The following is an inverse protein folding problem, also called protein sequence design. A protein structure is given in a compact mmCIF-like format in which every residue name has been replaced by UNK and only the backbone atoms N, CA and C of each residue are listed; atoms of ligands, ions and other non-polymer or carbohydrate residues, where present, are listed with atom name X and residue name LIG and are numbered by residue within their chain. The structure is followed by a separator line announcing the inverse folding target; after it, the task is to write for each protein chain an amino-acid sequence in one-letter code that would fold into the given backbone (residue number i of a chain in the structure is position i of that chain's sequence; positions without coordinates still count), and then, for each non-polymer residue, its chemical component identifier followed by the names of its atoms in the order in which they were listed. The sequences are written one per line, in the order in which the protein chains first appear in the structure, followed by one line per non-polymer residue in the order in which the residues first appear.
data_IF_762549249308
#
_entry.id   IF_762549249308
#
_cell.length_a   1.000
_cell.length_b   1.000
_cell.length_c   1.000
_cell.angle_alpha   90.00
_cell.angle_beta   90.00
_cell.angle_gamma   90.00
#
_symmetry.space_group_name_H-M   'P 1'
#
loop_
_entity.id
_entity.type
_entity.pdbx_description
1 polymer ?
#
# COMPACT_ATOMS: atom_id res chain seq x y z
N UNK A 1 -15.39 54.97 -62.46
CA UNK A 1 -14.55 56.04 -62.04
C UNK A 1 -14.16 56.31 -60.68
N UNK A 2 -13.25 55.95 -60.55
CA UNK A 2 -11.93 57.00 -59.45
C UNK A 2 -12.51 56.61 -57.85
N UNK A 3 -11.76 56.73 -57.33
CA UNK A 3 -9.90 56.50 -56.86
C UNK A 3 -9.50 55.81 -56.39
N UNK A 4 -8.48 55.52 -56.56
CA UNK A 4 -7.05 55.23 -55.47
C UNK A 4 -6.56 56.26 -54.72
N UNK A 5 -6.59 55.54 -53.71
CA UNK A 5 -5.34 56.99 -52.77
C UNK A 5 -4.77 55.71 -51.69
N UNK A 6 -3.36 55.96 -51.96
CA UNK A 6 -2.23 54.94 -50.56
C UNK A 6 -2.33 55.69 -50.04
N UNK A 7 -1.79 55.10 -48.93
CA UNK A 7 -1.46 55.78 -47.15
C UNK A 7 -0.22 54.21 -47.03
N UNK A 8 0.57 54.12 -47.97
CA UNK A 8 2.04 53.35 -47.06
C UNK A 8 3.07 54.58 -46.31
N UNK A 9 3.32 54.20 -45.65
CA UNK A 9 4.35 55.60 -44.50
C UNK A 9 3.98 55.90 -43.44
N UNK A 10 3.53 54.78 -42.28
CA UNK A 10 4.11 55.52 -40.96
C UNK A 10 4.86 54.21 -40.34
N UNK A 11 6.17 53.66 -40.55
CA UNK A 11 6.61 52.59 -39.89
C UNK A 11 8.57 52.38 -40.11
N UNK A 12 8.75 54.26 -39.99
CA UNK A 12 10.20 53.50 -40.20
C UNK A 12 10.92 55.02 -39.23
N UNK A 13 10.46 55.44 -38.05
CA UNK A 13 11.15 56.15 -36.85
C UNK A 13 11.19 55.27 -35.91
N UNK A 14 11.46 54.37 -35.48
CA UNK A 14 12.31 53.86 -34.22
C UNK A 14 13.47 53.91 -34.33
N UNK A 15 13.99 54.39 -33.59
CA UNK A 15 15.76 54.05 -33.24
C UNK A 15 16.42 52.83 -32.91
N UNK A 16 17.13 52.37 -33.20
CA UNK A 16 17.81 51.58 -33.53
C UNK A 16 18.17 50.75 -32.34
N UNK A 17 18.23 51.34 -30.93
CA UNK A 17 18.88 51.17 -29.76
C UNK A 17 17.91 50.80 -28.85
N UNK A 18 15.94 51.03 -29.26
CA UNK A 18 15.13 51.00 -28.83
C UNK A 18 14.92 49.08 -28.78
N UNK A 19 15.27 48.57 -30.14
CA UNK A 19 15.10 47.33 -30.47
C UNK A 19 15.92 46.13 -29.69
N UNK A 20 17.13 46.67 -29.35
CA UNK A 20 18.15 45.66 -28.24
C UNK A 20 17.63 45.65 -26.99
N UNK A 21 16.62 46.58 -26.52
CA UNK A 21 16.13 47.06 -24.62
C UNK A 21 15.24 46.08 -24.85
N UNK A 22 14.03 45.80 -26.11
CA UNK A 22 13.13 45.50 -25.94
C UNK A 22 13.57 43.86 -26.17
N UNK A 23 14.51 43.54 -26.79
CA UNK A 23 15.13 42.19 -26.89
C UNK A 23 15.65 41.34 -25.93
N UNK A 24 16.41 42.14 -25.09
CA UNK A 24 16.71 42.42 -23.79
C UNK A 24 15.75 41.86 -22.30
N UNK A 25 14.75 42.37 -22.49
CA UNK A 25 13.87 42.47 -21.35
C UNK A 25 13.31 41.14 -21.41
N UNK A 26 12.79 40.81 -23.00
CA UNK A 26 11.97 39.69 -23.08
C UNK A 26 12.64 38.38 -22.78
N UNK A 27 13.72 38.43 -23.00
CA UNK A 27 14.71 37.17 -22.73
C UNK A 27 15.08 36.76 -21.11
N UNK A 28 14.66 38.25 -20.19
CA UNK A 28 15.07 37.78 -18.95
C UNK A 28 13.91 37.51 -18.43
N UNK A 29 12.68 37.45 -18.95
CA UNK A 29 11.10 37.38 -18.12
C UNK A 29 11.32 35.50 -18.98
N UNK A 30 12.11 34.65 -19.58
CA UNK A 30 11.62 33.30 -20.06
C UNK A 30 12.92 32.74 -18.94
N UNK A 31 13.64 33.47 -18.28
CA UNK A 31 14.67 32.34 -17.31
C UNK A 31 13.85 32.44 -15.98
N UNK A 32 12.80 32.54 -15.49
CA UNK A 32 12.17 32.86 -14.50
C UNK A 32 11.62 31.42 -14.20
N UNK A 33 11.47 31.21 -15.08
CA UNK A 33 9.76 29.99 -15.01
C UNK A 33 10.33 28.41 -14.51
N UNK A 34 11.31 28.15 -13.62
CA UNK A 34 11.43 27.13 -12.64
C UNK A 34 10.57 27.43 -11.35
N UNK A 35 9.99 26.79 -11.48
CA UNK A 35 9.09 26.99 -10.29
C UNK A 35 9.75 25.94 -9.76
N UNK A 36 10.10 25.91 -8.38
CA UNK A 36 10.19 24.47 -7.34
C UNK A 36 8.94 24.01 -7.47
N UNK A 37 8.73 22.32 -7.73
CA UNK A 37 8.04 21.37 -7.76
C UNK A 37 8.02 21.56 -5.70
N UNK A 38 7.04 21.41 -5.28
CA UNK A 38 6.87 21.24 -3.92
C UNK A 38 7.56 19.70 -3.38
N UNK A 39 8.29 19.46 -2.17
CA UNK A 39 9.03 18.44 -2.04
C UNK A 39 7.84 16.97 -1.74
N UNK A 40 7.37 15.95 -1.91
CA UNK A 40 6.72 15.31 -1.71
C UNK A 40 6.90 14.46 0.04
N UNK A 41 6.24 14.31 0.41
CA UNK A 41 5.89 13.36 1.64
C UNK A 41 6.13 12.34 1.51
N UNK A 42 6.92 11.39 2.38
CA UNK A 42 6.84 9.61 2.63
C UNK A 42 6.10 9.56 3.68
N UNK A 43 5.40 8.44 3.47
CA UNK A 43 4.90 7.20 4.55
C UNK A 43 5.15 6.20 4.38
N UNK A 44 5.13 5.36 5.62
CA UNK A 44 5.28 3.73 5.63
C UNK A 44 4.40 3.43 6.00
N UNK A 45 3.86 1.89 5.54
CA UNK A 45 3.26 1.11 6.36
C UNK A 45 3.19 0.40 6.99
N UNK A 46 4.08 0.53 8.25
CA UNK A 46 4.31 -0.15 9.12
C UNK A 46 3.68 -0.38 10.03
N UNK A 47 3.19 -1.90 10.63
CA UNK A 47 2.06 -1.54 11.71
C UNK A 47 2.64 -2.01 13.18
N UNK A 48 2.13 -1.92 14.01
CA UNK A 48 2.32 -1.63 15.51
C UNK A 48 1.71 -3.05 16.39
N UNK A 49 2.28 -3.79 16.54
CA UNK A 49 1.59 -5.07 16.72
C UNK A 49 2.14 -5.72 18.12
N UNK A 50 1.44 -5.73 19.63
CA UNK A 50 1.97 -6.81 20.23
C UNK A 50 2.39 -8.02 20.34
N UNK A 51 3.72 -8.19 20.70
CA UNK A 51 3.82 -9.72 20.85
C UNK A 51 3.40 -10.67 20.70
N UNK A 52 2.72 -12.25 20.86
CA UNK A 52 2.76 -13.12 21.46
C UNK A 52 3.41 -13.65 22.33
N UNK A 53 3.16 -13.89 23.80
CA UNK A 53 3.52 -14.35 25.06
C UNK A 53 4.18 -15.74 24.70
N UNK A 54 3.56 -16.86 24.10
CA UNK A 54 4.36 -17.99 23.39
C UNK A 54 3.53 -18.48 21.97
N UNK A 55 4.84 -18.53 21.10
CA UNK A 55 4.39 -19.01 19.99
C UNK A 55 5.72 -20.14 19.57
N UNK A 56 5.51 -21.33 18.90
CA UNK A 56 6.29 -22.30 18.44
C UNK A 56 6.80 -21.68 16.79
N UNK A 57 6.05 -20.69 16.27
CA UNK A 57 6.75 -20.84 14.91
C UNK A 57 7.94 -20.11 15.11
N UNK A 58 9.13 -20.00 14.23
CA UNK A 58 9.88 -19.57 14.35
C UNK A 58 10.28 -19.09 12.73
N UNK A 59 9.75 -19.34 11.70
CA UNK A 59 10.42 -19.09 10.37
C UNK A 59 8.82 -19.05 9.57
N UNK A 60 9.04 -18.00 9.09
CA UNK A 60 8.08 -17.44 8.04
C UNK A 60 8.37 -17.14 6.66
N UNK A 61 7.78 -17.36 5.88
CA UNK A 61 8.29 -16.74 4.31
C UNK A 61 6.95 -16.07 3.48
N UNK A 62 6.73 -14.66 3.64
CA UNK A 62 5.92 -14.08 3.48
C UNK A 62 6.54 -13.57 1.67
N UNK A 63 5.28 -14.03 1.09
CA UNK A 63 5.13 -13.32 -0.27
C UNK A 63 4.98 -12.34 -0.51
N UNK A 64 5.26 -11.97 -1.88
CA UNK A 64 4.82 -10.63 -2.56
C UNK A 64 3.41 -10.67 -2.38
N UNK A 65 2.74 -9.33 -2.19
CA UNK A 65 1.74 -9.31 -2.34
C UNK A 65 0.54 -9.09 -3.78
N UNK A 66 -0.39 -9.93 -3.71
CA UNK A 66 -1.64 -9.38 -4.62
C UNK A 66 -2.27 -8.15 -4.52
N UNK A 67 -2.13 -7.65 -5.33
CA UNK A 67 -3.10 -6.33 -5.16
C UNK A 67 -3.63 -6.26 -6.85
N UNK A 68 -4.57 -5.14 -6.81
CA UNK A 68 -4.99 -4.47 -7.77
C UNK A 68 -4.41 -3.04 -8.45
N UNK A 69 -3.30 -2.95 -9.69
CA UNK A 69 -2.61 -1.92 -10.21
C UNK A 69 -2.94 -0.87 -10.30
N UNK A 70 -4.21 -0.78 -10.07
CA UNK A 70 -4.65 0.54 -9.89
C UNK A 70 -4.50 1.50 -8.32
N UNK A 71 -4.10 0.74 -7.82
CA UNK A 71 -3.20 0.36 -6.27
C UNK A 71 -2.49 0.66 -6.07
N UNK A 72 -1.36 -0.03 -7.05
CA UNK A 72 0.01 -0.50 -6.70
C UNK A 72 0.83 0.56 -7.47
N UNK A 73 0.41 1.52 -6.56
CA UNK A 73 1.57 2.85 -6.67
C UNK A 73 1.90 3.31 -5.66
N UNK A 74 3.04 4.43 -5.82
CA UNK A 74 3.72 4.84 -4.57
C UNK A 74 2.92 6.24 -4.20
N UNK A 75 2.00 6.86 -4.79
CA UNK A 75 1.28 8.14 -4.56
C UNK A 75 0.22 7.42 -4.13
N UNK A 76 -0.77 7.93 -2.89
CA UNK A 76 -1.61 7.36 -2.32
C UNK A 76 -2.70 8.13 -3.44
N UNK A 77 -3.80 7.29 -3.38
CA UNK A 77 -4.99 7.19 -4.47
C UNK A 77 -6.24 7.49 -3.41
N UNK A 78 -7.14 8.40 -3.40
CA UNK A 78 -8.15 8.48 -2.76
C UNK A 78 -9.14 8.26 -4.06
N UNK A 79 -10.50 7.55 -3.06
CA UNK A 79 -11.79 7.14 -4.14
C UNK A 79 -12.84 7.61 -3.61
N UNK A 80 -13.67 8.49 -4.53
CA UNK A 80 -14.50 9.01 -4.19
C UNK A 80 -15.82 7.62 -4.01
N UNK A 81 -17.05 8.37 -3.47
CA UNK A 81 -18.24 7.36 -3.95
C UNK A 81 -18.89 7.17 -5.16
N UNK A 82 -18.19 8.03 -6.16
CA UNK A 82 -18.80 7.58 -7.46
C UNK A 82 -17.60 6.47 -7.93
N UNK A 83 -16.63 6.60 -7.68
CA UNK A 83 -15.44 5.60 -7.97
C UNK A 83 -14.30 6.35 -8.86
N UNK A 84 -14.18 7.72 -9.01
CA UNK A 84 -13.40 8.72 -9.29
C UNK A 84 -12.39 8.59 -8.27
N UNK A 85 -11.13 8.28 -8.84
CA UNK A 85 -9.80 8.06 -7.94
C UNK A 85 -8.95 9.63 -8.22
N UNK A 86 -8.49 10.26 -7.34
CA UNK A 86 -7.77 11.25 -7.06
C UNK A 86 -6.56 10.79 -6.61
N UNK A 87 -5.57 11.00 -7.36
CA UNK A 87 -3.87 10.80 -7.37
C UNK A 87 -2.86 11.78 -6.57
N UNK A 88 -2.62 12.24 -5.67
CA UNK A 88 -2.16 12.67 -4.37
C UNK A 88 -0.89 13.02 -5.16
N UNK A 89 -0.09 13.47 -6.11
CA UNK A 89 1.01 13.23 -6.42
C UNK A 89 2.20 13.79 -5.35
N UNK A 90 1.94 14.61 -4.70
CA UNK A 90 2.88 15.12 -3.52
C UNK A 90 2.97 14.27 -1.93
N UNK A 91 1.81 12.94 -1.79
CA UNK A 91 1.88 12.65 -0.60
C UNK A 91 1.56 10.69 -0.77
N UNK A 92 2.86 10.17 -0.69
CA UNK A 92 3.30 9.32 -1.29
C UNK A 92 3.98 7.95 -0.18
N UNK A 93 3.58 6.89 -0.20
CA UNK A 93 4.34 5.80 0.48
C UNK A 93 5.98 5.89 0.36
N UNK A 94 6.34 5.09 0.85
CA UNK A 94 7.99 5.15 0.82
C UNK A 94 8.53 4.51 -0.34
N UNK A 95 7.40 3.54 -0.97
CA UNK A 95 7.30 2.52 -2.11
C UNK A 95 6.39 2.30 -2.94
N UNK A 96 5.97 1.42 -3.63
CA UNK A 96 4.72 1.02 -4.08
C UNK A 96 4.02 0.09 -3.02
N UNK A 97 2.73 0.76 -2.77
CA UNK A 97 1.57 0.08 -1.86
C UNK A 97 1.76 -1.50 -2.12
N UNK A 98 1.88 -2.33 -2.56
CA UNK A 98 2.29 -3.55 -2.88
C UNK A 98 3.42 -4.01 -2.13
N UNK A 99 4.82 -3.54 -1.64
CA UNK A 99 6.06 -3.68 -1.72
C UNK A 99 5.76 -2.80 0.18
N UNK A 100 5.30 -1.71 0.29
CA UNK A 100 4.78 -1.27 1.91
C UNK A 100 3.84 -2.28 2.66
N UNK A 101 2.90 -2.77 1.83
CA UNK A 101 2.14 -3.84 1.96
C UNK A 101 2.63 -5.14 2.53
N UNK A 102 3.78 -5.90 1.71
CA UNK A 102 4.80 -6.61 1.73
C UNK A 102 5.58 -6.74 2.94
N UNK A 103 6.08 -5.57 2.88
CA UNK A 103 7.46 -5.42 4.44
C UNK A 103 6.81 -4.48 5.45
N UNK A 104 5.34 -4.18 5.34
CA UNK A 104 4.41 -4.20 6.58
C UNK A 104 4.57 -5.37 7.56
N UNK A 105 3.29 -6.65 6.19
CA UNK A 105 2.74 -7.59 6.38
C UNK A 105 4.37 -8.50 7.36
N UNK A 106 5.45 -8.55 6.69
CA UNK A 106 6.73 -9.30 6.90
C UNK A 106 7.15 -8.96 8.69
N UNK A 107 7.23 -7.55 8.38
CA UNK A 107 7.59 -6.78 9.93
C UNK A 107 6.41 -7.11 11.25
N UNK A 108 5.64 -6.82 10.73
CA UNK A 108 4.35 -6.82 11.85
C UNK A 108 4.23 -8.70 12.43
N UNK A 109 4.41 -9.32 11.17
CA UNK A 109 4.54 -10.89 11.66
C UNK A 109 5.57 -11.76 12.40
N UNK A 110 6.85 -10.80 11.91
CA UNK A 110 7.97 -10.86 12.76
C UNK A 110 7.56 -10.87 14.20
N UNK A 111 7.43 -9.43 14.34
CA UNK A 111 7.30 -8.92 15.75
C UNK A 111 6.17 -9.86 16.59
N UNK A 112 4.99 -9.89 16.28
CA UNK A 112 4.06 -10.64 16.28
C UNK A 112 4.35 -12.37 16.93
N UNK A 113 4.88 -12.96 16.23
CA UNK A 113 5.40 -14.23 16.13
C UNK A 113 6.69 -14.81 16.59
N UNK A 114 7.65 -13.50 16.84
CA UNK A 114 9.02 -13.68 17.36
C UNK A 114 9.68 -15.00 16.02
N UNK A 115 9.15 -14.60 14.89
CA UNK A 115 9.76 -15.61 14.00
C UNK A 115 10.77 -14.31 12.91
N UNK A 116 11.33 -15.41 11.48
CA UNK A 116 12.01 -14.84 11.30
C UNK A 116 11.44 -15.19 9.98
N UNK A 117 11.65 -13.72 8.89
CA UNK A 117 11.02 -14.01 7.43
C UNK A 117 12.07 -14.48 6.70
N UNK A 118 11.91 -15.68 6.04
CA UNK A 118 13.28 -16.28 5.32
C UNK A 118 13.24 -15.50 4.01
N UNK A 119 12.11 -14.88 3.30
CA UNK A 119 12.06 -14.59 1.84
C UNK A 119 13.07 -13.61 1.91
N UNK A 120 13.28 -12.66 2.71
CA UNK A 120 14.22 -11.69 2.77
C UNK A 120 15.89 -12.13 3.07
N UNK A 121 15.81 -13.28 4.08
CA UNK A 121 17.55 -13.74 5.07
C UNK A 121 18.02 -14.29 4.15
N UNK A 122 17.34 -15.24 2.71
CA UNK A 122 18.12 -16.33 2.07
C UNK A 122 18.52 -17.28 3.40
N UNK A 123 17.77 -17.67 4.14
CA UNK A 123 17.87 -18.77 5.14
C UNK A 123 17.14 -19.68 4.38
N UNK A 124 17.89 -21.10 4.42
CA UNK A 124 17.78 -22.37 3.98
C UNK A 124 17.60 -23.42 5.18
N UNK A 125 16.33 -24.25 4.60
CA UNK A 125 16.56 -25.66 5.29
C UNK A 125 16.20 -25.70 6.54
N UNK A 126 16.23 -27.17 7.16
CA UNK A 126 16.18 -27.45 8.61
C UNK A 126 15.44 -27.29 9.69
N UNK A 127 14.05 -26.48 9.37
CA UNK A 127 13.02 -25.59 9.87
C UNK A 127 11.40 -25.86 9.48
N UNK A 128 10.84 -26.31 10.21
CA UNK A 128 9.46 -26.36 10.08
C UNK A 128 8.88 -24.51 9.52
N UNK A 129 8.66 -24.07 8.14
CA UNK A 129 8.40 -22.88 8.38
C UNK A 129 6.92 -23.17 7.67
N UNK A 130 6.55 -21.48 7.66
CA UNK A 130 4.64 -21.28 7.30
C UNK A 130 5.09 -19.91 5.98
N UNK A 131 4.79 -20.93 4.64
CA UNK A 131 4.60 -19.94 3.83
C UNK A 131 3.77 -19.17 3.59
N UNK A 132 2.92 -18.46 3.45
CA UNK A 132 2.46 -16.96 3.53
C UNK A 132 2.10 -16.29 1.96
N UNK A 133 0.99 -16.66 1.25
CA UNK A 133 0.48 -15.33 0.19
C UNK A 133 -0.93 -15.00 0.58
N UNK A 134 -0.95 -13.30 0.15
CA UNK A 134 -1.71 -12.86 0.67
C UNK A 134 -1.80 -11.98 -0.92
N UNK A 135 -3.54 -11.89 -0.63
CA UNK A 135 -3.97 -10.97 -1.84
C UNK A 135 -5.04 -10.12 -1.27
N UNK A 136 -4.79 -8.69 -1.76
CA UNK A 136 -5.20 -7.78 -1.23
C UNK A 136 -6.69 -7.40 -2.64
N UNK A 137 -8.19 -7.65 -2.32
CA UNK A 137 -9.21 -7.43 -3.83
C UNK A 137 -9.00 -5.78 -3.35
N UNK A 138 -8.80 -5.20 -1.96
CA UNK A 138 -9.15 -4.16 -1.54
C UNK A 138 -8.13 -3.41 -0.85
N UNK A 139 -7.88 -2.28 -0.86
CA UNK A 139 -6.82 -1.49 -0.03
C UNK A 139 -7.49 0.14 0.12
N UNK A 140 -8.40 0.54 -0.20
CA UNK A 140 -8.79 1.63 -0.85
C UNK A 140 -9.28 2.33 0.49
N UNK A 141 -8.77 4.20 -0.04
CA UNK A 141 -9.21 5.09 0.83
C UNK A 141 -10.78 5.59 0.21
N UNK A 142 -11.38 5.45 1.14
CA UNK A 142 -12.82 6.16 0.09
C UNK A 142 -13.36 7.47 0.96
N UNK A 143 -13.40 8.74 0.27
CA UNK A 143 -13.76 10.54 0.56
C UNK A 143 -15.32 9.64 0.43
N UNK A 144 -16.11 10.48 1.20
CA UNK A 144 -17.48 10.51 0.91
C UNK A 144 -17.84 12.01 1.52
N UNK A 145 -18.33 12.67 0.30
CA UNK A 145 -18.88 13.99 0.02
C UNK A 145 -20.05 13.93 1.38
N UNK A 146 -19.83 14.80 2.11
CA UNK A 146 -20.96 14.62 3.15
C UNK A 146 -21.89 16.31 2.89
N UNK A 147 -22.77 15.59 1.58
CA UNK A 147 -23.86 16.95 1.39
C UNK A 147 -23.99 17.82 2.71
N UNK A 148 -24.64 17.15 3.77
CA UNK A 148 -24.81 17.73 5.07
C UNK A 148 -24.28 18.50 5.94
N UNK A 149 -23.07 18.65 5.90
CA UNK A 149 -22.53 19.34 6.58
C UNK A 149 -22.22 20.86 5.71
N UNK A 150 -22.30 21.83 6.74
CA UNK A 150 -21.97 23.43 6.13
C UNK A 150 -20.82 24.02 6.61
N UNK A 151 -19.67 22.98 6.73
CA UNK A 151 -18.59 23.38 7.08
C UNK A 151 -17.67 22.36 6.35
N UNK A 152 -18.29 21.22 5.30
CA UNK A 152 -16.85 21.01 4.40
C UNK A 152 -16.31 19.81 4.90
N UNK A 153 -16.54 19.25 5.87
CA UNK A 153 -16.14 17.89 6.48
C UNK A 153 -16.51 16.99 5.53
N UNK A 154 -15.49 16.12 4.83
CA UNK A 154 -14.96 14.82 4.49
C UNK A 154 -14.81 13.80 5.40
N UNK A 155 -16.05 12.70 5.31
CA UNK A 155 -15.57 11.25 6.24
C UNK A 155 -14.79 10.33 4.92
N UNK A 156 -13.97 9.87 5.77
CA UNK A 156 -12.93 8.84 4.72
C UNK A 156 -13.01 8.06 5.49
N UNK A 157 -12.94 6.98 4.79
CA UNK A 157 -12.72 5.14 5.20
C UNK A 157 -11.79 4.79 4.83
N UNK A 158 -10.95 3.71 5.19
CA UNK A 158 -9.97 2.59 4.79
C UNK A 158 -10.83 1.30 4.58
N UNK A 159 -11.35 0.68 3.30
CA UNK A 159 -11.54 -0.43 2.98
C UNK A 159 -10.60 -1.48 2.95
N UNK A 160 -10.92 -2.56 3.30
CA UNK A 160 -10.18 -3.97 3.43
C UNK A 160 -10.54 -4.77 2.95
N UNK A 161 -10.20 -5.73 2.11
CA UNK A 161 -10.64 -7.06 1.80
C UNK A 161 -9.28 -7.74 1.07
N UNK A 162 -9.30 -8.60 1.89
CA UNK A 162 -7.69 -9.81 1.62
C UNK A 162 -7.83 -11.01 2.43
N UNK A 163 -7.63 -12.11 1.18
CA UNK A 163 -7.45 -13.82 1.08
C UNK A 163 -5.72 -13.74 1.37
N UNK A 164 -6.02 -14.60 2.33
CA UNK A 164 -4.38 -15.02 2.74
C UNK A 164 -4.62 -16.99 2.66
N UNK A 165 -3.46 -17.46 2.27
CA UNK A 165 -3.10 -19.11 2.08
C UNK A 165 -1.60 -19.14 2.98
N UNK A 166 -2.28 -19.93 4.07
CA UNK A 166 -0.74 -20.85 4.71
C UNK A 166 -0.45 -22.02 4.51
N UNK A 167 0.45 -22.01 4.38
CA UNK A 167 1.56 -23.32 3.55
C UNK A 167 2.38 -23.82 4.65
N UNK A 168 2.26 -24.67 5.39
CA UNK A 168 3.07 -25.42 5.97
C UNK A 168 4.57 -26.63 5.34
N UNK A 169 5.58 -25.61 5.47
CA UNK A 169 6.48 -26.18 4.62
C UNK A 169 7.55 -27.10 5.88
N UNK A 170 7.24 -28.70 6.09
CA UNK A 170 8.44 -29.13 6.45
C UNK A 170 9.54 -29.63 5.90
N UNK A 171 11.23 -29.33 6.72
CA UNK A 171 12.26 -30.26 6.06
C UNK A 171 11.72 -31.31 5.57
N UNK A 172 12.95 -31.32 4.60
CA UNK A 172 13.29 -33.02 3.83
C UNK A 172 13.60 -33.77 4.68
N UNK A 173 12.79 -35.17 4.86
CA UNK A 173 13.39 -35.85 5.66
C UNK A 173 14.61 -36.68 5.34
N UNK A 174 15.31 -36.92 5.57
CA UNK A 174 16.94 -37.83 5.04
C UNK A 174 16.21 -38.93 4.53
N UNK A 175 17.01 -39.40 3.28
CA UNK A 175 16.99 -40.13 2.17
C UNK A 175 16.75 -41.47 2.99
N UNK A 176 17.49 -41.88 3.99
CA UNK A 176 17.42 -43.51 4.82
C UNK A 176 16.63 -43.33 6.16
N UNK A 177 15.44 -42.71 6.27
CA UNK A 177 14.94 -43.07 6.85
C UNK A 177 13.91 -44.19 6.68
N UNK A 178 13.46 -45.02 7.46
CA UNK A 178 12.51 -46.18 6.77
C UNK A 178 11.18 -45.56 6.70
N UNK A 179 10.27 -45.65 6.22
CA UNK A 179 8.80 -44.95 6.29
C UNK A 179 7.62 -46.09 6.43
N UNK A 180 7.59 -44.79 7.62
CA UNK A 180 7.16 -45.52 9.01
C UNK A 180 5.51 -45.26 8.47
N UNK A 181 4.57 -46.42 8.30
CA UNK A 181 3.24 -46.58 7.80
C UNK A 181 2.16 -45.44 7.41
N UNK A 182 1.94 -45.78 5.74
CA UNK A 182 1.25 -45.21 5.51
C UNK A 182 -0.53 -44.71 5.64
N UNK A 183 -0.14 -44.76 6.84
CA UNK A 183 -2.17 -44.29 7.31
C UNK A 183 -1.91 -43.53 8.28
N UNK A 184 -1.02 -42.39 8.09
CA UNK A 184 -0.79 -41.33 9.18
C UNK A 184 -1.80 -40.27 7.96
N UNK A 185 -2.75 -39.78 8.67
CA UNK A 185 -3.51 -38.72 8.12
C UNK A 185 -2.79 -37.87 8.15
N UNK A 186 -2.08 -36.97 6.79
CA UNK A 186 -1.10 -35.98 6.76
C UNK A 186 -2.22 -34.54 7.07
N UNK A 187 -1.55 -33.94 8.36
CA UNK A 187 -2.50 -33.17 8.54
C UNK A 187 -2.59 -31.81 7.63
N UNK A 188 -3.41 -31.15 7.53
CA UNK A 188 -3.56 -30.29 6.81
C UNK A 188 -3.00 -29.42 6.81
N UNK A 189 -1.85 -29.02 5.26
CA UNK A 189 -0.43 -28.63 5.34
C UNK A 189 -1.05 -27.36 4.75
N UNK A 190 -2.34 -26.73 4.45
CA UNK A 190 -2.79 -25.84 3.51
C UNK A 190 -4.07 -25.31 4.34
N UNK A 191 -3.70 -24.07 4.20
CA UNK A 191 -5.20 -23.25 5.31
C UNK A 191 -5.42 -22.35 4.30
N UNK A 192 -6.73 -21.90 4.03
CA UNK A 192 -7.05 -20.75 2.92
C UNK A 192 -7.99 -20.02 3.98
N UNK A 193 -7.73 -18.37 3.97
CA UNK A 193 -8.75 -17.49 4.78
C UNK A 193 -9.29 -16.14 3.86
N UNK A 194 -9.81 -15.82 4.54
CA UNK A 194 -10.55 -14.41 4.02
C UNK A 194 -10.99 -13.59 5.47
N UNK A 195 -10.52 -12.47 5.11
CA UNK A 195 -11.57 -11.09 5.70
C UNK A 195 -11.93 -9.72 4.82
N UNK A 196 -12.99 -9.07 5.47
CA UNK A 196 -12.97 -7.74 4.85
C UNK A 196 -13.62 -6.82 6.03
N UNK A 197 -13.37 -5.52 6.16
CA UNK A 197 -13.46 -4.51 7.27
C UNK A 197 -13.28 -3.12 6.32
N UNK A 198 -14.01 -2.31 7.28
CA UNK A 198 -14.31 -0.58 6.70
C UNK A 198 -13.74 -0.19 8.05
N UNK A 199 -12.51 0.54 8.30
CA UNK A 199 -11.79 1.66 9.29
C UNK A 199 -12.36 2.65 8.91
N UNK A 200 -12.91 3.61 9.70
CA UNK A 200 -12.87 5.16 9.93
C UNK A 200 -12.43 5.93 10.15
N UNK A 201 -11.81 6.91 9.27
CA UNK A 201 -10.48 7.81 9.52
C UNK A 201 -11.63 9.29 10.34
N UNK A 202 -10.73 9.15 11.63
CA UNK A 202 -11.75 10.59 12.50
C UNK A 202 -12.31 11.34 11.89
N UNK A 203 -13.64 12.15 12.79
CA UNK A 203 -14.04 13.15 11.85
C UNK A 203 -13.38 14.45 11.56
N UNK A 204 -11.98 14.74 12.03
CA UNK A 204 -10.86 15.70 12.41
C UNK A 204 -9.77 15.35 10.82
N UNK A 205 -10.11 13.84 10.23
CA UNK A 205 -9.72 12.99 9.35
C UNK A 205 -9.30 13.56 8.17
N UNK A 206 -9.43 15.19 7.59
CA UNK A 206 -8.77 16.13 6.62
C UNK A 206 -7.20 16.07 6.24
N UNK A 207 -6.59 15.45 7.78
CA UNK A 207 -5.41 15.21 7.47
C UNK A 207 -4.45 13.81 6.85
N UNK A 208 -3.56 14.04 6.24
CA UNK A 208 -3.34 12.34 5.30
C UNK A 208 -2.63 11.53 6.33
N UNK A 209 -2.17 12.23 7.57
CA UNK A 209 -1.60 11.47 8.64
C UNK A 209 -2.47 10.50 9.43
N UNK A 210 -3.73 11.29 9.26
CA UNK A 210 -4.74 10.30 9.95
C UNK A 210 -4.99 9.32 8.90
N UNK A 211 -4.82 9.84 7.87
CA UNK A 211 -5.36 8.59 6.73
C UNK A 211 -3.85 7.07 6.93
N UNK A 212 -3.38 7.81 6.97
CA UNK A 212 -2.11 6.67 7.21
C UNK A 212 -1.94 5.88 8.79
N UNK A 213 -2.48 6.85 9.52
CA UNK A 213 -2.24 6.18 11.04
C UNK A 213 -3.38 4.81 10.63
N UNK A 214 -4.83 5.59 10.05
CA UNK A 214 -5.76 4.59 10.43
C UNK A 214 -5.58 3.23 9.36
N UNK A 215 -4.92 3.62 8.23
CA UNK A 215 -4.00 2.38 7.36
C UNK A 215 -3.03 1.68 7.90
N UNK A 216 -2.06 2.03 8.89
CA UNK A 216 -1.34 1.20 9.75
C UNK A 216 -2.60 0.57 10.39
N UNK A 217 -2.94 0.49 11.15
CA UNK A 217 -4.28 -0.03 12.25
C UNK A 217 -4.63 -1.26 11.03
N UNK A 218 -5.60 -0.91 10.40
CA UNK A 218 -5.50 -2.04 9.16
C UNK A 218 -5.25 -2.62 9.12
N UNK A 219 -3.86 -2.48 8.48
CA UNK A 219 -2.45 -3.36 8.25
C UNK A 219 -2.57 -4.29 9.42
N UNK A 220 -2.69 -3.45 10.76
CA UNK A 220 -2.05 -4.38 12.04
C UNK A 220 -3.27 -5.80 11.79
N UNK A 221 -4.81 -4.91 12.36
CA UNK A 221 -5.46 -6.12 12.26
C UNK A 221 -5.46 -7.10 10.78
N UNK A 222 -4.87 -7.15 9.82
CA UNK A 222 -4.95 -8.13 9.16
C UNK A 222 -3.52 -8.78 9.33
N UNK A 223 -2.67 -8.51 9.90
CA UNK A 223 -1.42 -9.45 10.77
C UNK A 223 -2.04 -10.19 11.83
N UNK A 224 -2.64 -9.28 12.69
CA UNK A 224 -3.37 -10.42 13.67
C UNK A 224 -4.21 -11.70 13.45
N UNK A 225 -4.64 -11.60 12.13
CA UNK A 225 -5.83 -12.52 11.51
C UNK A 225 -4.64 -13.36 10.89
N UNK A 226 -3.99 -13.25 10.24
CA UNK A 226 -2.67 -13.98 10.14
C UNK A 226 -2.22 -14.92 10.54
N UNK A 227 -1.40 -13.48 11.78
CA UNK A 227 -0.71 -14.42 12.74
C UNK A 227 -1.55 -15.90 13.52
N UNK A 228 -2.75 -15.28 13.77
CA UNK A 228 -4.04 -16.22 14.65
C UNK A 228 -4.06 -17.78 13.71
N UNK A 229 -3.92 -17.76 11.94
CA UNK A 229 -4.01 -18.10 11.28
C UNK A 229 -2.91 -19.36 11.29
N UNK A 230 -1.33 -18.84 11.06
CA UNK A 230 -0.23 -19.28 11.40
C UNK A 230 -0.36 -20.34 12.83
N UNK A 231 -0.97 -19.70 13.78
CA UNK A 231 -0.63 -20.20 15.01
C UNK A 231 -1.94 -21.59 15.14
N UNK A 232 -2.64 -21.58 14.79
CA UNK A 232 -3.79 -22.69 14.52
C UNK A 232 -3.53 -23.56 13.17
N UNK A 233 -2.73 -23.40 12.39
CA UNK A 233 -2.00 -24.10 11.95
C UNK A 233 -1.31 -24.90 12.39
N UNK A 234 -0.03 -24.54 12.81
CA UNK A 234 0.67 -24.97 14.18
C UNK A 234 0.30 -25.89 14.53
N UNK A 235 -0.84 -25.74 16.00
CA UNK A 235 -1.51 -26.50 16.44
C UNK A 235 -2.17 -27.12 16.16
N UNK A 236 -2.57 -27.50 15.15
CA UNK A 236 -3.77 -28.02 13.99
C UNK A 236 -4.95 -27.66 14.39
N UNK A 237 -5.42 -26.39 14.89
CA UNK A 237 -6.85 -26.23 15.65
C UNK A 237 -7.34 -25.18 14.19
N UNK A 238 -9.21 -25.23 14.40
CA UNK A 238 -9.41 -23.96 13.78
C UNK A 238 -9.10 -22.73 14.16
N UNK A 239 -9.41 -21.53 13.57
CA UNK A 239 -8.79 -20.55 13.53
C UNK A 239 -10.17 -19.94 14.09
N UNK A 240 -10.62 -19.52 15.23
CA UNK A 240 -11.43 -18.63 15.84
C UNK A 240 -10.98 -17.20 15.74
N UNK A 241 -11.83 -16.08 15.03
CA UNK A 241 -11.55 -15.00 14.97
C UNK A 241 -13.06 -14.27 14.30
N UNK A 242 -13.30 -13.29 15.10
CA UNK A 242 -14.13 -12.75 14.28
C UNK A 242 -14.05 -12.38 13.21
N UNK A 243 -14.88 -11.91 12.03
CA UNK A 243 -14.85 -11.21 11.19
C UNK A 243 -13.50 -12.05 9.78
N UNK A 244 -12.92 -13.75 10.20
CA UNK A 244 -12.11 -14.03 10.00
C UNK A 244 -13.32 -15.50 9.19
N UNK A 245 -12.99 -16.11 7.83
CA UNK A 245 -13.60 -17.40 7.71
C UNK A 245 -12.58 -18.14 6.73
N UNK A 246 -12.12 -19.18 7.31
CA UNK A 246 -11.45 -20.04 6.67
C UNK A 246 -11.91 -21.68 6.34
N UNK A 247 -10.89 -22.07 5.20
CA UNK A 247 -11.47 -23.36 4.83
C UNK A 247 -10.01 -24.26 4.60
#
# INVERSE_FOLDING_TARGET
MLNKKNSSHFLSYLPQSSRAGCALLLAVVGLTGCSSSPTPNYYSLTPTVKPLVSSNVRVIEVLPVGLPDRLNRAPLVLQDSSGKSNVLDNERWTSTLGAELRDGLSAGLQQKLGAVDRYSSGMTGGKVSYRIATDFSRFDIIEHSNTRSLMGSMNRDIEVAVAWIIKRDDPAKPLNQPTATQNAVLPNRQLSCRMAFTDAVGADGNKIVDIVSVSRQSLSKVVEAIAASVVATEANKAVVMEGVTCS
#
